data_IF_801299355024
#
_entry.id   IF_801299355024
#
_cell.length_a   1.000
_cell.length_b   1.000
_cell.length_c   1.000
_cell.angle_alpha   90.00
_cell.angle_beta   90.00
_cell.angle_gamma   90.00
#
_symmetry.space_group_name_H-M   'P 1'
#
loop_
_entity.id
_entity.type
_entity.pdbx_description
1 polymer ?
#
# COMPACT_ATOMS: atom_id res chain seq x y z
N UNK A 1 -9.74 9.45 21.13
CA UNK A 1 -10.38 7.82 21.48
C UNK A 1 -10.58 7.69 20.11
N UNK A 2 -10.10 6.01 19.72
CA UNK A 2 -9.63 5.05 20.06
C UNK A 2 -7.85 4.95 19.84
N UNK A 3 -6.95 4.30 21.01
CA UNK A 3 -5.82 3.48 20.96
C UNK A 3 -6.08 2.45 19.91
N UNK A 4 -6.13 2.03 18.95
CA UNK A 4 -5.87 0.79 18.34
C UNK A 4 -4.83 -0.06 18.35
N UNK A 5 -4.78 -1.12 19.48
CA UNK A 5 -3.84 -1.82 19.66
C UNK A 5 -3.25 -2.94 18.62
N UNK A 6 -1.85 -2.61 18.34
CA UNK A 6 -1.27 -3.67 17.74
C UNK A 6 -0.81 -4.82 18.63
N UNK A 7 -1.57 -5.78 18.49
CA UNK A 7 -1.64 -7.17 19.03
C UNK A 7 -0.85 -7.70 18.09
N UNK A 8 0.29 -8.37 18.88
CA UNK A 8 1.02 -9.11 18.46
C UNK A 8 0.31 -10.02 17.14
N UNK A 9 0.97 -9.99 15.46
CA UNK A 9 0.75 -11.06 14.55
C UNK A 9 1.91 -11.40 13.88
N UNK A 10 1.63 -12.55 14.10
CA UNK A 10 2.72 -13.80 13.08
C UNK A 10 2.37 -13.17 11.71
N UNK A 11 3.86 -12.35 11.68
CA UNK A 11 3.87 -11.26 10.58
C UNK A 11 4.66 -12.22 8.88
N UNK A 12 3.58 -12.66 8.51
CA UNK A 12 3.46 -13.09 7.39
C UNK A 12 3.77 -11.94 6.02
N UNK A 13 5.09 -12.26 5.90
CA UNK A 13 5.51 -11.15 4.81
C UNK A 13 5.48 -11.48 3.76
N UNK A 14 5.12 -10.69 2.45
CA UNK A 14 5.15 -11.07 1.20
C UNK A 14 6.22 -9.86 0.42
N UNK A 15 6.48 -10.53 -0.64
CA UNK A 15 7.52 -9.36 -1.76
C UNK A 15 6.46 -8.92 -2.87
N UNK A 16 6.00 -8.13 -2.77
CA UNK A 16 5.00 -7.59 -4.02
C UNK A 16 5.68 -6.32 -4.76
N UNK A 17 5.62 -6.96 -6.21
CA UNK A 17 6.08 -6.06 -7.01
C UNK A 17 5.20 -4.60 -7.31
N UNK A 18 5.52 -3.29 -6.81
CA UNK A 18 4.82 -2.21 -7.60
C UNK A 18 5.43 -0.82 -8.63
N UNK A 19 4.49 -0.95 -9.33
CA UNK A 19 5.15 0.11 -10.62
C UNK A 19 4.55 1.65 -10.37
N UNK A 20 5.27 2.20 -10.21
CA UNK A 20 5.07 3.87 -10.09
C UNK A 20 3.85 3.86 -11.40
N UNK A 21 2.38 4.53 -11.52
CA UNK A 21 2.00 4.82 -12.76
C UNK A 21 2.45 5.87 -13.39
N UNK A 22 2.87 6.92 -12.78
CA UNK A 22 3.97 8.16 -13.25
C UNK A 22 5.16 7.91 -14.11
N UNK A 23 6.15 7.28 -13.29
CA UNK A 23 7.48 7.01 -13.77
C UNK A 23 7.98 5.86 -14.64
N UNK A 24 6.79 5.25 -14.20
CA UNK A 24 6.95 3.34 -14.59
C UNK A 24 8.40 2.79 -13.70
N UNK A 25 8.48 3.47 -12.80
CA UNK A 25 9.56 2.94 -11.67
C UNK A 25 9.25 1.76 -11.43
N UNK A 26 9.56 0.57 -11.21
CA UNK A 26 9.39 -0.73 -10.84
C UNK A 26 10.31 -1.00 -9.29
N UNK A 27 9.45 -1.09 -8.18
CA UNK A 27 10.36 -1.69 -7.09
C UNK A 27 9.45 -2.84 -6.03
N UNK A 28 10.13 -3.87 -5.48
CA UNK A 28 9.70 -5.04 -5.37
C UNK A 28 9.94 -4.71 -3.31
N UNK A 29 8.52 -4.46 -2.65
CA UNK A 29 8.61 -4.10 -1.34
C UNK A 29 8.30 -5.12 -0.57
N UNK A 30 8.77 -5.74 0.35
CA UNK A 30 8.11 -6.72 1.56
C UNK A 30 6.79 -5.58 2.86
N UNK A 31 5.79 -6.11 2.59
CA UNK A 31 4.41 -6.14 2.95
C UNK A 31 4.10 -7.09 4.02
N UNK A 32 3.36 -7.01 5.20
CA UNK A 32 2.46 -7.68 5.83
C UNK A 32 1.69 -8.30 5.26
N UNK A 33 1.21 -9.87 5.38
CA UNK A 33 -0.07 -10.53 4.71
C UNK A 33 -1.51 -10.02 5.92
N UNK A 34 -0.76 -9.41 7.35
CA UNK A 34 -1.91 -9.61 7.74
C UNK A 34 -3.09 -8.15 8.09
N UNK A 35 -2.21 -7.05 7.54
CA UNK A 35 -3.51 -5.68 7.46
C UNK A 35 -4.71 -6.10 5.99
N UNK A 36 -3.35 -6.90 5.26
CA UNK A 36 -4.99 -7.02 3.56
C UNK A 36 -5.90 -8.34 4.50
N UNK A 37 -5.06 -8.89 4.93
CA UNK A 37 -6.25 -10.33 5.51
C UNK A 37 -7.19 -10.21 6.19
N UNK A 38 -6.82 -9.26 7.90
CA UNK A 38 -7.16 -8.85 8.44
C UNK A 38 -8.44 -7.96 8.26
N UNK A 39 -8.31 -6.79 7.15
CA UNK A 39 -9.22 -5.91 6.62
C UNK A 39 -10.90 -6.40 6.77
N UNK A 40 -11.35 -6.18 7.11
CA UNK A 40 -12.87 -5.73 7.00
C UNK A 40 -13.53 -5.65 5.14
N UNK A 41 -12.58 -4.70 5.11
CA UNK A 41 -12.40 -4.45 3.42
C UNK A 41 -11.80 -5.58 2.22
N UNK A 42 -12.55 -6.31 0.92
CA UNK A 42 -12.27 -6.72 0.16
C UNK A 42 -10.78 -6.16 -0.60
N UNK A 43 -11.13 -4.79 -0.58
CA UNK A 43 -9.26 -4.31 -0.94
C UNK A 43 -9.40 -3.18 -0.01
N UNK A 44 -7.49 -3.53 0.94
CA UNK A 44 -6.64 -3.12 0.73
C UNK A 44 -6.05 -1.59 0.37
N UNK A 45 -6.17 -0.61 0.56
CA UNK A 45 -5.75 0.61 -0.09
C UNK A 45 -4.37 0.81 0.49
N UNK A 46 -3.02 0.70 0.35
CA UNK A 46 -1.86 1.15 0.26
C UNK A 46 -1.37 2.76 0.04
N UNK A 47 -0.59 3.52 0.82
CA UNK A 47 -0.53 4.30 0.84
C UNK A 47 1.29 4.70 0.26
N UNK A 48 1.80 5.00 -1.07
CA UNK A 48 3.35 4.71 -1.31
C UNK A 48 3.40 6.57 -1.45
N UNK A 49 4.06 6.78 -0.09
CA UNK A 49 4.76 7.86 -0.11
C UNK A 49 6.15 7.79 -1.05
N UNK A 50 6.67 9.60 -1.36
CA UNK A 50 7.83 9.89 -2.43
C UNK A 50 8.69 9.41 -1.54
N UNK A 51 9.76 8.68 -2.61
CA UNK A 51 10.95 8.01 -1.81
C UNK A 51 10.94 6.38 -1.61
N UNK A 52 9.85 5.87 -1.35
CA UNK A 52 9.58 4.49 -0.94
C UNK A 52 10.05 3.69 -2.23
N UNK A 53 9.55 4.32 -3.34
CA UNK A 53 10.02 3.77 -4.82
C UNK A 53 10.56 5.13 -5.94
N UNK A 54 10.02 6.08 -5.73
CA UNK A 54 10.27 7.31 -6.60
C UNK A 54 9.70 8.18 -5.97
N UNK A 55 10.04 9.25 -6.90
CA UNK A 55 9.74 10.90 -5.67
C UNK A 55 8.31 11.19 -5.85
N UNK A 56 7.14 9.94 -7.10
CA UNK A 56 6.14 10.57 -7.15
C UNK A 56 5.06 9.35 -5.53
N UNK A 57 4.01 10.06 -5.02
CA UNK A 57 3.21 10.03 -4.43
C UNK A 57 2.05 8.77 -5.11
N UNK A 58 1.61 7.39 -5.10
CA UNK A 58 0.55 7.11 -4.92
C UNK A 58 -0.34 6.11 -4.03
N UNK A 59 -1.53 5.96 -3.90
CA UNK A 59 -2.10 4.94 -3.55
C UNK A 59 -1.89 3.36 -4.77
N UNK A 60 -1.88 2.61 -3.92
CA UNK A 60 -2.16 0.92 -4.76
C UNK A 60 -3.24 0.55 -3.78
N UNK A 61 -4.42 0.05 -4.54
CA UNK A 61 -5.57 -1.27 -4.04
C UNK A 61 -5.14 -2.42 -4.66
N UNK A 62 -4.77 -3.19 -3.43
CA UNK A 62 -4.45 -4.54 -2.84
C UNK A 62 -5.52 -5.44 -2.71
N UNK A 63 -6.38 -6.26 -3.61
CA UNK A 63 -7.19 -7.52 -2.28
C UNK A 63 -6.01 -8.80 -1.88
N UNK A 64 -7.63 -9.10 -0.99
CA UNK A 64 -6.94 -10.41 -0.09
C UNK A 64 -6.34 -11.48 -1.32
N UNK A 65 -6.55 -11.25 -2.02
CA UNK A 65 -5.75 -13.03 -2.85
C UNK A 65 -4.13 -12.00 -3.25
N UNK A 66 -3.91 -10.51 -2.44
CA UNK A 66 -2.28 -10.01 -2.61
C UNK A 66 -2.46 -9.51 -4.45
N UNK A 67 -3.70 -9.26 -4.89
CA UNK A 67 -3.23 -8.77 -6.86
C UNK A 67 -3.46 -6.98 -6.29
N UNK A 68 -2.61 -6.39 -7.01
CA UNK A 68 -2.93 -5.35 -7.39
C UNK A 68 -3.97 -4.67 -8.17
N UNK A 69 -4.71 -4.36 -7.78
CA UNK A 69 -6.13 -3.68 -8.36
C UNK A 69 -5.86 -2.67 -8.93
N UNK A 70 -5.99 -1.78 -8.38
CA UNK A 70 -5.92 0.08 -9.12
C UNK A 70 -4.99 0.33 -8.49
N UNK A 71 -3.83 1.31 -9.16
CA UNK A 71 -2.93 2.49 -9.05
C UNK A 71 -3.72 3.64 -8.73
N UNK A 72 -4.17 4.57 -7.99
CA UNK A 72 -4.64 5.93 -7.85
C UNK A 72 -3.01 6.96 -7.68
N UNK A 73 -2.99 7.94 -8.56
CA UNK A 73 -1.97 8.89 -8.32
C UNK A 73 -2.56 9.54 -7.59
N UNK A 74 -1.61 10.22 -6.63
CA UNK A 74 -2.10 11.57 -5.59
C UNK A 74 -1.80 12.81 -5.70
N UNK A 75 -2.24 13.21 -6.29
CA UNK A 75 -1.69 14.90 -6.95
C UNK A 75 -1.99 15.21 -5.47
N UNK A 76 -1.48 15.73 -4.64
CA UNK A 76 -1.04 16.50 -3.56
C UNK A 76 -0.74 17.86 -3.74
N UNK A 77 -1.82 18.78 -4.40
CA UNK A 77 -1.88 19.76 -4.86
C UNK A 77 -3.21 20.40 -3.84
N UNK A 78 -2.88 20.23 -2.54
CA UNK A 78 -3.53 20.61 -1.53
C UNK A 78 -2.95 22.32 -1.25
N UNK A 79 -4.13 23.34 -2.33
CA UNK A 79 -4.04 24.93 -1.99
C UNK A 79 -4.38 24.93 -1.00
N UNK A 80 -3.61 25.89 -0.12
CA UNK A 80 -3.96 26.20 1.36
C UNK A 80 -5.94 26.41 1.61
#
# INVERSE_FOLDING_TARGET
MPIIGLKGVSMAIIELKFICPVCRTEKTLPIPKSPILEGKEDLTTIFIDKGLICAHQFQVSIDKEFIVQRYQIIDINEID
#
